data_IF_293473855786
#
_entry.id   IF_293473855786
#
_cell.length_a   1.000
_cell.length_b   1.000
_cell.length_c   1.000
_cell.angle_alpha   90.00
_cell.angle_beta   90.00
_cell.angle_gamma   90.00
#
_symmetry.space_group_name_H-M   'P 1'
#
loop_
_entity.id
_entity.type
_entity.pdbx_description
1 polymer ?
#
# COMPACT_ATOMS: atom_id res chain seq x y z
N UNK A 1 9.08 14.99 5.01
CA UNK A 1 8.08 15.11 3.82
C UNK A 1 6.47 13.84 3.92
N UNK A 2 5.77 14.80 4.35
CA UNK A 2 4.43 14.53 4.27
C UNK A 2 3.59 13.84 3.60
N UNK A 3 3.02 12.58 3.67
CA UNK A 3 2.53 11.73 2.40
C UNK A 3 1.00 12.27 2.37
N UNK A 4 0.41 12.80 3.70
CA UNK A 4 -1.01 13.26 3.19
C UNK A 4 -0.94 14.67 2.34
N UNK A 5 -0.06 15.43 2.64
CA UNK A 5 0.30 16.84 1.73
C UNK A 5 0.30 16.45 0.53
N UNK A 6 1.32 15.38 0.00
CA UNK A 6 1.45 14.95 -1.49
C UNK A 6 -0.02 14.19 -2.15
N UNK A 7 -0.27 13.58 -1.19
CA UNK A 7 -1.83 13.28 -1.71
C UNK A 7 -2.78 14.55 -2.24
N UNK A 8 -2.93 15.13 -0.89
CA UNK A 8 -3.70 16.39 -1.13
C UNK A 8 -3.63 17.04 -2.37
N UNK A 9 -2.04 17.18 -2.83
CA UNK A 9 -1.67 18.10 -4.12
C UNK A 9 -1.78 17.24 -5.39
N UNK A 10 -1.54 16.03 -5.47
CA UNK A 10 -2.92 15.12 -6.55
C UNK A 10 -3.96 15.22 -6.56
N UNK A 11 -4.66 15.55 -5.49
CA UNK A 11 -6.17 15.58 -5.19
C UNK A 11 -6.48 16.81 -6.04
N UNK A 12 -5.71 17.91 -5.57
CA UNK A 12 -6.20 19.01 -6.49
C UNK A 12 -6.14 19.32 -7.65
N UNK A 13 -4.91 18.64 -7.86
CA UNK A 13 -3.82 18.22 -9.58
C UNK A 13 -5.07 17.92 -9.95
N UNK A 14 -5.90 16.65 -9.73
CA UNK A 14 -6.61 16.18 -10.65
C UNK A 14 -7.91 16.81 -11.37
N UNK A 15 -8.63 17.47 -9.89
CA UNK A 15 -9.82 18.17 -9.62
C UNK A 15 -9.82 19.53 -10.44
N UNK A 16 -8.82 19.62 -10.95
CA UNK A 16 -8.96 20.62 -12.35
C UNK A 16 -9.83 20.51 -13.23
N UNK A 17 -10.81 21.51 -13.39
CA UNK A 17 -12.04 21.43 -14.18
C UNK A 17 -11.84 20.75 -15.79
N UNK A 18 -10.60 21.50 -16.34
CA UNK A 18 -9.86 21.07 -17.61
C UNK A 18 -9.25 19.54 -17.76
N UNK A 19 -8.77 18.98 -16.62
CA UNK A 19 -8.38 17.51 -16.64
C UNK A 19 -9.70 16.75 -16.17
N UNK A 20 -10.53 17.19 -15.22
CA UNK A 20 -11.36 16.69 -14.98
C UNK A 20 -12.72 16.19 -16.10
N UNK A 21 -12.53 16.89 -17.30
CA UNK A 21 -12.90 16.63 -18.59
C UNK A 21 -12.23 15.40 -19.03
N UNK A 22 -10.85 15.41 -19.49
CA UNK A 22 -9.85 14.59 -20.12
C UNK A 22 -10.45 13.02 -19.71
N UNK A 23 -9.90 13.27 -18.33
CA UNK A 23 -9.80 11.83 -17.30
C UNK A 23 -11.41 11.38 -16.87
N UNK A 24 -12.61 12.33 -17.09
CA UNK A 24 -13.83 11.31 -17.06
C UNK A 24 -14.36 10.89 -18.38
N UNK A 25 -13.56 11.11 -19.67
CA UNK A 25 -13.63 10.27 -20.94
C UNK A 25 -13.20 8.90 -20.63
N UNK A 26 -12.69 8.58 -19.55
CA UNK A 26 -12.03 6.78 -18.87
C UNK A 26 -12.17 6.76 -17.68
N UNK A 27 -13.79 7.10 -17.44
CA UNK A 27 -13.88 6.73 -16.00
C UNK A 27 -13.82 5.76 -15.02
N UNK A 28 -13.33 4.52 -15.80
CA UNK A 28 -12.39 3.55 -14.83
C UNK A 28 -11.27 3.89 -14.52
N UNK A 29 -10.33 4.23 -15.07
CA UNK A 29 -8.94 4.82 -14.83
C UNK A 29 -9.01 6.19 -13.61
N UNK A 30 -10.24 7.04 -13.86
CA UNK A 30 -10.50 8.29 -12.87
C UNK A 30 -11.24 7.18 -11.40
N UNK A 31 -12.16 6.12 -11.53
CA UNK A 31 -12.29 5.94 -10.27
C UNK A 31 -11.31 4.87 -9.45
N UNK A 32 -10.45 4.55 -10.20
CA UNK A 32 -9.21 3.93 -10.15
C UNK A 32 -8.36 4.70 -9.37
N UNK A 33 -8.29 5.55 -9.71
CA UNK A 33 -7.29 7.22 -9.25
C UNK A 33 -7.83 7.68 -8.05
N UNK A 34 -8.88 7.84 -8.27
CA UNK A 34 -9.55 8.13 -6.43
C UNK A 34 -9.57 7.18 -5.60
N UNK A 35 -9.81 5.90 -5.99
CA UNK A 35 -9.68 4.72 -4.81
C UNK A 35 -8.94 4.62 -4.45
N UNK A 36 -7.56 4.92 -5.12
CA UNK A 36 -5.78 4.94 -5.04
C UNK A 36 -5.29 5.71 -4.28
N UNK A 37 -5.68 7.17 -4.09
CA UNK A 37 -5.72 8.05 -3.51
C UNK A 37 -6.21 7.35 -2.15
N UNK A 38 -7.53 7.66 -1.62
CA UNK A 38 -8.38 7.45 -0.55
C UNK A 38 -7.50 6.05 0.08
N UNK A 39 -6.80 4.91 -0.66
CA UNK A 39 -6.01 4.05 -0.28
C UNK A 39 -5.17 4.31 0.65
N UNK A 40 -3.99 5.48 -0.38
CA UNK A 40 -3.09 6.02 0.25
C UNK A 40 -3.12 6.61 1.65
N UNK A 41 -4.48 7.25 1.62
CA UNK A 41 -4.85 8.08 3.04
C UNK A 41 -4.77 6.97 4.13
N UNK A 42 -5.78 6.15 3.51
CA UNK A 42 -6.38 5.06 4.66
C UNK A 42 -4.59 4.11 5.08
N UNK A 43 -4.32 4.02 4.24
CA UNK A 43 -2.78 3.10 4.83
C UNK A 43 -1.96 3.92 5.89
N UNK A 44 -2.00 5.04 5.39
CA UNK A 44 -1.35 6.40 6.20
C UNK A 44 -1.67 6.16 7.86
N UNK A 45 -3.12 6.41 7.78
CA UNK A 45 -3.60 6.39 9.31
C UNK A 45 -3.43 5.07 9.80
N UNK A 46 -3.57 4.04 9.06
CA UNK A 46 -2.95 2.56 9.16
C UNK A 46 -2.01 2.66 9.86
N UNK A 47 -0.89 2.82 9.45
CA UNK A 47 0.42 2.77 9.98
C UNK A 47 0.59 3.79 10.86
N UNK A 48 0.33 4.91 10.95
CA UNK A 48 0.72 5.66 12.12
C UNK A 48 -0.23 5.18 13.38
N UNK A 49 -1.13 4.77 13.40
CA UNK A 49 -1.68 3.91 14.31
C UNK A 49 -0.84 2.84 15.39
N UNK A 50 -0.11 2.06 14.52
CA UNK A 50 0.37 0.94 14.40
C UNK A 50 1.41 0.73 15.74
N UNK A 51 2.63 1.90 15.91
CA UNK A 51 3.22 1.95 17.59
C UNK A 51 2.07 2.09 18.72
N UNK A 52 1.40 2.08 18.65
CA UNK A 52 0.32 2.45 19.48
C UNK A 52 -0.39 1.20 20.26
N UNK A 53 -0.56 0.20 19.07
CA UNK A 53 -0.95 -1.58 19.04
C UNK A 53 -0.17 -1.95 19.53
N UNK A 54 1.22 -2.24 19.36
CA UNK A 54 2.19 -3.27 19.86
C UNK A 54 2.30 -2.99 21.24
N UNK A 55 1.59 -2.32 21.65
CA UNK A 55 1.78 -2.58 23.34
C UNK A 55 0.70 -3.27 24.18
N UNK A 56 0.01 -3.96 23.34
CA UNK A 56 -0.68 -5.02 23.53
C UNK A 56 0.09 -6.47 24.00
N UNK A 57 0.18 -6.35 25.60
CA UNK A 57 0.78 -7.66 25.91
C UNK A 57 0.04 -8.74 26.48
N UNK A 58 0.19 -9.72 26.14
CA UNK A 58 -0.66 -11.42 26.35
C UNK A 58 -1.40 -12.10 25.87
N UNK A 59 -1.41 -11.59 24.53
CA UNK A 59 -2.45 -12.40 23.50
C UNK A 59 -1.33 -12.52 22.26
N UNK A 60 -0.87 -13.53 22.15
CA UNK A 60 0.17 -13.77 20.93
C UNK A 60 -0.73 -13.78 19.40
N UNK A 61 -2.07 -13.94 19.60
CA UNK A 61 -2.54 -14.11 18.06
C UNK A 61 -2.98 -12.78 17.67
N UNK A 62 -3.58 -12.09 19.15
CA UNK A 62 -3.52 -10.22 18.52
C UNK A 62 -2.02 -10.32 17.71
N UNK A 63 -1.22 -10.27 18.42
CA UNK A 63 0.47 -9.73 18.13
C UNK A 63 0.80 -10.43 16.55
N UNK A 64 0.23 -11.14 16.37
CA UNK A 64 0.25 -11.78 14.85
C UNK A 64 -0.13 -11.03 13.46
N UNK A 65 -2.06 -10.97 13.91
CA UNK A 65 -2.79 -9.96 13.54
C UNK A 65 -2.41 -8.83 13.27
N UNK A 66 -1.44 -7.60 14.02
CA UNK A 66 -1.08 -7.04 13.74
C UNK A 66 0.26 -6.66 13.04
N UNK A 67 0.85 -7.33 13.06
CA UNK A 67 1.97 -7.77 12.27
C UNK A 67 1.71 -8.19 10.63
N UNK A 68 1.05 -9.01 10.93
CA UNK A 68 0.79 -9.32 9.32
C UNK A 68 -0.65 -7.85 8.73
N UNK A 69 -1.46 -7.68 9.74
CA UNK A 69 -1.93 -6.04 9.18
C UNK A 69 -0.80 -5.03 8.78
N UNK A 70 0.09 -4.68 9.61
CA UNK A 70 1.12 -3.71 8.82
C UNK A 70 1.55 -4.22 7.97
N UNK A 71 2.22 -5.43 7.77
CA UNK A 71 2.33 -5.61 6.71
C UNK A 71 1.43 -5.95 5.05
N UNK A 72 0.51 -6.02 5.42
CA UNK A 72 -0.25 -5.97 4.40
C UNK A 72 -0.66 -4.20 4.11
N UNK A 73 -0.75 -3.78 5.10
CA UNK A 73 -1.36 -1.98 4.61
C UNK A 73 -0.26 -1.74 4.39
N UNK A 74 1.31 -1.74 4.13
CA UNK A 74 2.07 -1.30 3.15
C UNK A 74 2.43 -1.88 2.24
N UNK A 75 1.74 -3.20 1.71
CA UNK A 75 1.49 -3.76 0.23
C UNK A 75 0.54 -2.63 -0.61
N UNK A 76 -0.72 -2.84 0.26
CA UNK A 76 -2.03 -1.94 -0.07
C UNK A 76 -1.11 -0.44 -0.64
N UNK A 77 -0.19 0.43 0.23
CA UNK A 77 0.10 0.97 -0.02
C UNK A 77 0.85 1.81 -1.29
N UNK A 78 1.84 0.32 -1.47
CA UNK A 78 2.63 0.56 -2.56
C UNK A 78 2.20 0.01 -3.75
N UNK A 79 0.73 -0.45 -4.07
CA UNK A 79 0.04 -0.92 -4.91
C UNK A 79 -0.60 0.23 -5.37
N UNK A 80 -1.25 0.90 -4.68
CA UNK A 80 -1.95 2.03 -4.80
C UNK A 80 -1.13 3.48 -5.41
N UNK A 81 -0.04 3.47 -4.99
CA UNK A 81 1.25 4.22 -5.74
C UNK A 81 1.65 4.13 -6.62
N UNK A 82 1.57 2.67 -7.14
CA UNK A 82 2.13 1.92 -8.76
C UNK A 82 0.74 2.65 -9.68
N UNK A 83 -0.31 2.26 -8.75
CA UNK A 83 -1.44 2.51 -10.02
C UNK A 83 -1.66 3.86 -10.20
N UNK A 84 -1.50 5.03 -9.05
CA UNK A 84 -1.73 6.51 -9.30
C UNK A 84 -0.72 7.03 -10.67
N UNK A 85 0.50 6.04 -10.67
CA UNK A 85 1.51 6.49 -11.33
C UNK A 85 1.54 6.01 -12.81
N UNK A 86 0.80 4.72 -12.79
CA UNK A 86 0.26 4.15 -14.59
C UNK A 86 -0.81 5.25 -14.86
N UNK A 87 -1.50 5.26 -14.10
CA UNK A 87 -3.03 5.94 -14.47
C UNK A 87 -2.46 7.89 -14.99
N UNK A 88 -1.58 8.10 -14.51
CA UNK A 88 -0.64 9.52 -14.52
C UNK A 88 0.53 9.08 -15.68
N UNK A 89 0.59 7.84 -16.36
CA UNK A 89 1.52 8.02 -17.02
C UNK A 89 3.29 8.21 -16.82
N UNK A 90 3.56 7.88 -15.41
CA UNK A 90 4.47 8.29 -14.56
C UNK A 90 5.32 7.14 -14.64
N UNK A 91 6.99 7.00 -15.18
CA UNK A 91 7.51 6.04 -14.99
C UNK A 91 8.13 5.97 -13.67
N UNK A 92 7.90 4.61 -12.86
CA UNK A 92 8.45 4.28 -11.69
C UNK A 92 9.75 3.49 -11.66
N UNK A 93 10.87 3.62 -10.99
CA UNK A 93 11.55 2.17 -10.19
C UNK A 93 11.19 1.99 -8.96
N UNK A 94 10.45 1.47 -8.54
CA UNK A 94 10.27 0.88 -6.82
C UNK A 94 11.85 0.42 -6.33
N UNK A 95 12.36 0.97 -5.38
CA UNK A 95 13.46 0.55 -4.65
C UNK A 95 13.40 -0.84 -4.49
N UNK A 96 14.42 -1.39 -3.74
CA UNK A 96 15.13 -2.77 -3.76
C UNK A 96 14.02 -3.39 -2.40
N UNK A 97 13.99 -2.22 -1.55
CA UNK A 97 13.46 -2.41 0.20
C UNK A 97 12.13 -2.53 -0.27
N UNK A 98 11.37 -1.69 -1.14
CA UNK A 98 9.66 -2.43 -1.38
C UNK A 98 9.82 -3.62 -1.45
N UNK A 99 10.53 -3.93 -2.11
CA UNK A 99 10.55 -5.89 -2.90
C UNK A 99 10.75 -6.73 -1.80
N UNK A 100 11.69 -5.96 -1.04
CA UNK A 100 11.86 -6.74 -0.13
C UNK A 100 10.69 -6.80 1.32
N UNK A 101 9.97 -6.18 1.30
CA UNK A 101 8.08 -6.49 2.09
C UNK A 101 7.74 -7.41 1.39
N UNK A 102 7.44 -7.58 0.31
CA UNK A 102 7.16 -8.53 -0.59
C UNK A 102 7.30 -9.76 0.08
N UNK A 103 8.87 -10.19 -0.17
CA UNK A 103 9.52 -11.50 0.16
C UNK A 103 9.36 -11.10 1.68
N UNK A 104 9.63 -11.11 2.44
CA UNK A 104 9.51 -11.12 4.03
C UNK A 104 7.85 -11.64 4.05
N UNK A 105 6.77 -10.74 3.51
CA UNK A 105 5.67 -11.35 3.68
C UNK A 105 5.19 -12.97 2.99
N UNK A 106 5.74 -13.13 1.73
CA UNK A 106 6.20 -14.40 1.14
C UNK A 106 6.60 -15.71 1.59
N UNK A 107 7.70 -15.15 2.08
CA UNK A 107 8.97 -16.04 2.78
C UNK A 107 8.69 -16.97 4.13
N UNK A 108 7.08 -16.50 4.49
CA UNK A 108 6.78 -17.60 5.66
C UNK A 108 6.38 -18.73 5.40
N UNK A 109 5.68 -18.54 3.49
CA UNK A 109 5.17 -19.68 2.67
C UNK A 109 6.70 -20.89 2.55
N UNK A 110 7.89 -20.78 2.32
CA UNK A 110 8.59 -21.43 1.89
C UNK A 110 9.33 -22.19 3.24
N UNK A 111 9.10 -22.04 4.45
CA UNK A 111 9.72 -22.54 5.84
C UNK A 111 8.85 -23.68 6.32
N UNK A 112 7.92 -24.44 5.37
CA UNK A 112 7.28 -25.70 5.72
C UNK A 112 7.28 -26.63 4.44
N UNK A 113 8.19 -27.03 4.21
CA UNK A 113 8.20 -28.00 2.46
C UNK A 113 9.44 -28.23 2.42
N UNK A 114 10.69 -28.41 2.60
CA UNK A 114 11.81 -29.28 2.90
C UNK A 114 12.36 -29.78 4.18
N UNK A 115 11.76 -30.53 4.56
CA UNK A 115 12.04 -31.26 5.34
C UNK A 115 11.15 -32.94 5.82
N UNK A 116 11.78 -33.54 4.59
CA UNK A 116 11.18 -34.79 4.46
C UNK A 116 11.10 -35.35 3.44
N UNK A 117 12.53 -35.67 2.88
CA UNK A 117 12.64 -36.45 1.68
C UNK A 117 14.19 -36.60 1.89
N UNK A 118 15.26 -37.29 2.76
CA UNK A 118 16.24 -37.83 3.09
C UNK A 118 16.59 -38.45 4.40
N UNK A 119 15.92 -39.64 4.63
CA UNK A 119 16.75 -40.92 4.89
C UNK A 119 16.05 -42.12 4.07
#
# INVERSE_FOLDING_TARGET
>A
MNISKLEGKIRDFINSPRRQSTLLGKREGWNKLCSSLDLIGDTELAIAAYPSMCKTEGDDGASYLIVYGILQTLLLQQDAAKHIANVLDIGITLPKELQQIRMIRNSKISRKGVSQLDS
#
